data_IF_042046577982
#
_entry.id   IF_042046577982
#
_cell.length_a   1.000
_cell.length_b   1.000
_cell.length_c   1.000
_cell.angle_alpha   90.00
_cell.angle_beta   90.00
_cell.angle_gamma   90.00
#
_symmetry.space_group_name_H-M   'P 1'
#
loop_
_entity.id
_entity.type
_entity.pdbx_description
1 polymer ?
#
# COMPACT_ATOMS: atom_id res chain seq x y z
N UNK A 1 -12.83 -23.33 0.72
CA UNK A 1 -14.31 -23.83 1.21
C UNK A 1 -15.01 -22.88 1.68
N UNK A 2 -15.48 -22.04 2.28
CA UNK A 2 -16.73 -21.16 2.80
C UNK A 2 -16.36 -19.90 1.44
N UNK A 3 -15.14 -19.28 1.14
CA UNK A 3 -15.18 -18.17 -0.14
C UNK A 3 -16.08 -19.33 -1.26
N UNK A 4 -15.40 -20.20 -1.74
CA UNK A 4 -15.60 -20.56 -2.88
C UNK A 4 -17.68 -21.12 -2.86
N UNK A 5 -18.22 -21.89 -1.83
CA UNK A 5 -19.22 -21.89 -1.52
C UNK A 5 -19.94 -20.31 -1.53
N UNK A 6 -19.53 -19.69 -1.20
CA UNK A 6 -20.32 -18.11 -1.18
C UNK A 6 -20.14 -17.63 -2.96
N UNK A 7 -19.55 -17.63 -3.34
CA UNK A 7 -19.13 -17.70 -4.84
C UNK A 7 -19.88 -18.52 -5.79
N UNK A 8 -20.10 -19.49 -5.19
CA UNK A 8 -20.72 -20.22 -6.30
C UNK A 8 -22.87 -20.14 -5.39
N UNK A 9 -22.91 -19.60 -4.58
CA UNK A 9 -24.37 -19.37 -4.29
C UNK A 9 -24.53 -17.88 -4.57
N UNK A 10 -23.62 -17.17 -4.73
CA UNK A 10 -24.21 -15.69 -5.23
C UNK A 10 -23.77 -15.23 -6.54
N UNK A 11 -22.49 -15.83 -6.70
CA UNK A 11 -22.78 -16.01 -8.44
C UNK A 11 -22.28 -14.76 -8.94
N UNK A 12 -21.26 -13.66 -8.05
CA UNK A 12 -20.81 -12.26 -8.66
C UNK A 12 -20.77 -12.27 -9.95
N UNK A 13 -20.47 -11.44 -10.73
CA UNK A 13 -19.84 -11.08 -12.09
C UNK A 13 -18.62 -10.83 -11.57
N UNK A 14 -17.80 -10.18 -10.63
CA UNK A 14 -16.71 -10.36 -10.03
C UNK A 14 -16.26 -9.92 -9.01
N UNK A 15 -15.46 -10.70 -8.47
CA UNK A 15 -14.56 -10.57 -7.14
C UNK A 15 -13.57 -9.53 -7.16
N UNK A 16 -13.59 -9.07 -6.08
CA UNK A 16 -12.60 -7.38 -5.92
C UNK A 16 -12.32 -7.54 -4.66
N UNK A 17 -10.89 -7.83 -4.74
CA UNK A 17 -10.26 -8.05 -2.85
C UNK A 17 -9.95 -7.00 -2.63
N UNK A 18 -10.05 -6.37 -1.71
CA UNK A 18 -10.00 -5.39 -0.61
C UNK A 18 -8.82 -5.76 0.73
N UNK A 19 -8.90 -6.75 1.04
CA UNK A 19 -8.06 -7.23 2.25
C UNK A 19 -6.80 -8.30 2.46
N UNK A 20 -6.11 -8.27 2.92
CA UNK A 20 -5.33 -9.57 2.75
C UNK A 20 -5.53 -10.78 3.12
N UNK A 21 -6.27 -11.04 4.27
CA UNK A 21 -6.24 -12.02 4.59
C UNK A 21 -7.54 -12.88 3.76
N UNK A 22 -7.49 -13.44 3.29
CA UNK A 22 -8.32 -14.23 2.13
C UNK A 22 -8.23 -15.18 1.78
N UNK A 23 -8.63 -16.77 1.23
CA UNK A 23 -8.05 -17.85 0.37
C UNK A 23 -7.65 -17.61 -0.79
N UNK A 24 -6.70 -16.24 -1.38
CA UNK A 24 -6.21 -16.43 -2.70
C UNK A 24 -5.65 -17.35 -3.57
N UNK A 25 -5.54 -19.07 -3.36
CA UNK A 25 -5.36 -20.16 -3.35
C UNK A 25 -6.60 -20.19 -4.15
N UNK A 26 -7.98 -20.56 -3.61
CA UNK A 26 -9.43 -20.89 -4.01
C UNK A 26 -9.70 -19.29 -5.48
N UNK A 27 -9.10 -18.01 -5.00
CA UNK A 27 -9.86 -17.19 -5.89
C UNK A 27 -9.40 -17.59 -7.18
N UNK A 28 -7.70 -18.00 -7.35
CA UNK A 28 -6.75 -18.54 -7.95
C UNK A 28 -7.32 -19.87 -9.10
N UNK A 29 -7.96 -20.89 -7.81
CA UNK A 29 -8.84 -21.82 -8.84
C UNK A 29 -9.82 -21.53 -9.68
N UNK A 30 -10.84 -20.51 -8.71
CA UNK A 30 -12.26 -20.59 -9.44
C UNK A 30 -11.82 -19.56 -10.17
N UNK A 31 -10.43 -18.75 -10.74
CA UNK A 31 -10.49 -17.65 -11.76
C UNK A 31 -10.03 -18.54 -13.04
N UNK A 32 -9.02 -19.69 -12.89
CA UNK A 32 -8.80 -20.56 -13.68
C UNK A 32 -9.21 -21.85 -14.48
N UNK A 33 -10.60 -22.03 -13.64
CA UNK A 33 -11.42 -22.91 -13.97
C UNK A 33 -13.01 -21.54 -15.05
N UNK A 34 -12.79 -20.36 -14.81
CA UNK A 34 -13.56 -19.35 -15.11
C UNK A 34 -14.75 -19.48 -14.67
N UNK A 35 -15.30 -19.81 -13.08
CA UNK A 35 -16.21 -19.77 -12.38
C UNK A 35 -16.13 -18.06 -12.22
N UNK A 36 -15.48 -17.32 -12.23
CA UNK A 36 -15.45 -15.79 -11.47
C UNK A 36 -14.30 -14.76 -12.17
N UNK A 37 -14.48 -14.07 -12.53
CA UNK A 37 -13.58 -12.72 -12.72
C UNK A 37 -12.74 -12.26 -11.68
N UNK A 38 -11.85 -12.52 -10.95
CA UNK A 38 -10.58 -11.63 -9.91
C UNK A 38 -10.38 -10.23 -10.90
N UNK A 39 -10.51 -9.07 -9.92
CA UNK A 39 -10.13 -7.82 -10.37
C UNK A 39 -9.14 -7.33 -9.00
N UNK A 40 -7.41 -7.13 -9.42
CA UNK A 40 -6.91 -7.12 -10.37
C UNK A 40 -6.89 -8.37 -11.65
N UNK A 41 -6.52 -9.43 -10.35
CA UNK A 41 -6.27 -10.67 -11.04
C UNK A 41 -6.13 -11.43 -9.90
N UNK A 42 -6.59 -12.98 -9.72
CA UNK A 42 -6.09 -13.79 -8.18
C UNK A 42 -4.80 -13.76 -7.96
N UNK A 43 -3.98 -13.79 -9.13
CA UNK A 43 -2.58 -14.13 -8.92
C UNK A 43 -2.16 -12.33 -8.31
N UNK A 44 -2.44 -11.22 -8.84
CA UNK A 44 -1.82 -10.16 -7.90
C UNK A 44 -2.36 -10.00 -6.51
N UNK A 45 -3.65 -10.59 -6.19
CA UNK A 45 -3.79 -10.85 -4.89
C UNK A 45 -2.97 -11.81 -3.77
N UNK A 46 -2.81 -12.50 -4.50
CA UNK A 46 -1.91 -13.95 -4.07
C UNK A 46 -0.16 -13.21 -3.77
N UNK A 47 0.04 -12.85 -4.87
CA UNK A 47 1.47 -12.15 -4.60
C UNK A 47 1.68 -11.27 -3.62
N UNK A 48 0.70 -9.87 -3.71
CA UNK A 48 0.87 -9.25 -2.66
C UNK A 48 0.94 -9.51 -1.51
N UNK A 49 -0.21 -10.25 -1.02
CA UNK A 49 0.20 -10.64 0.10
C UNK A 49 1.12 -10.92 0.76
N UNK A 50 1.65 -11.73 0.02
CA UNK A 50 2.77 -12.38 0.17
C UNK A 50 4.25 -11.58 0.24
N UNK A 51 4.93 -11.34 1.17
CA UNK A 51 6.30 -10.39 0.59
C UNK A 51 7.28 -10.81 -0.12
N UNK A 52 7.32 -12.79 0.43
CA UNK A 52 8.25 -13.56 -0.31
C UNK A 52 7.91 -13.06 -1.63
N UNK A 53 6.22 -13.56 -2.25
CA UNK A 53 6.47 -13.90 -3.93
C UNK A 53 6.64 -12.15 -4.66
N UNK A 54 6.00 -11.27 -4.02
CA UNK A 54 6.50 -10.31 -4.71
C UNK A 54 7.59 -9.62 -4.66
N UNK A 55 8.60 -10.07 -3.30
CA UNK A 55 9.80 -9.38 -3.17
C UNK A 55 11.09 -10.33 -4.11
N UNK A 56 10.70 -11.83 -4.56
CA UNK A 56 10.99 -12.23 -5.38
C UNK A 56 10.57 -11.83 -7.43
N UNK A 57 9.37 -11.29 -7.12
CA UNK A 57 8.80 -10.86 -8.70
C UNK A 57 9.82 -9.84 -8.65
N UNK A 58 9.77 -9.05 -8.04
CA UNK A 58 10.47 -7.50 -8.25
C UNK A 58 11.93 -7.57 -8.46
N UNK A 59 12.64 -8.35 -7.18
CA UNK A 59 14.13 -8.44 -7.40
C UNK A 59 14.51 -9.56 -8.49
N UNK A 60 13.92 -10.59 -8.58
CA UNK A 60 14.63 -12.20 -9.27
C UNK A 60 14.06 -12.03 -10.43
N UNK A 61 12.86 -11.74 -10.60
CA UNK A 61 12.00 -11.93 -12.14
C UNK A 61 12.09 -10.85 -12.89
N UNK A 62 11.55 -9.61 -12.10
CA UNK A 62 11.97 -8.54 -13.04
C UNK A 62 13.44 -7.62 -13.17
N UNK A 63 14.12 -7.98 -12.01
CA UNK A 63 15.43 -7.20 -12.21
C UNK A 63 15.75 -6.01 -11.21
N UNK A 64 14.07 -5.22 -10.61
CA UNK A 64 14.33 -4.16 -10.40
C UNK A 64 15.03 -3.65 -9.07
N UNK A 65 15.72 -2.93 -8.81
CA UNK A 65 16.32 -2.14 -7.71
C UNK A 65 15.40 -1.89 -6.55
N UNK A 66 15.57 -3.62 -5.78
CA UNK A 66 15.25 -3.80 -3.98
C UNK A 66 16.26 -3.45 -3.02
N UNK A 67 15.66 -3.31 -1.80
CA UNK A 67 16.25 -3.50 -0.79
C UNK A 67 17.39 -5.29 -0.65
N UNK A 68 18.42 -5.30 -0.62
CA UNK A 68 19.08 -6.74 -0.14
C UNK A 68 18.48 -7.28 0.92
N UNK A 69 18.24 -8.89 0.34
CA UNK A 69 16.91 -9.11 1.60
C UNK A 69 17.55 -10.58 1.64
N UNK A 70 16.89 -11.12 2.86
CA UNK A 70 16.97 -12.68 3.03
C UNK A 70 15.76 -13.48 3.70
N UNK A 71 15.07 -14.61 3.14
CA UNK A 71 13.88 -15.15 3.91
C UNK A 71 14.18 -16.48 4.86
N UNK A 72 14.26 -16.13 6.27
CA UNK A 72 14.77 -16.73 7.27
C UNK A 72 13.63 -17.43 7.83
N UNK A 73 13.87 -18.53 8.31
CA UNK A 73 12.93 -19.63 9.38
C UNK A 73 13.40 -19.98 10.24
N UNK A 74 14.69 -19.31 10.81
CA UNK A 74 15.11 -18.97 12.31
C UNK A 74 15.95 -18.27 12.43
N UNK A 75 15.82 -18.06 14.06
CA UNK A 75 16.75 -16.79 14.85
C UNK A 75 18.08 -17.12 14.04
N UNK A 76 18.59 -18.17 14.02
CA UNK A 76 20.16 -18.78 13.68
C UNK A 76 20.41 -18.02 12.26
N UNK A 77 19.45 -18.59 11.21
CA UNK A 77 19.44 -18.13 9.75
C UNK A 77 19.31 -16.23 9.87
N UNK A 78 18.33 -15.94 10.63
CA UNK A 78 18.16 -14.48 10.92
C UNK A 78 19.63 -13.79 11.05
N UNK A 79 20.37 -14.48 12.04
CA UNK A 79 21.41 -13.87 12.44
C UNK A 79 22.61 -13.85 11.61
N UNK A 80 22.26 -15.28 10.46
CA UNK A 80 23.72 -15.12 9.41
C UNK A 80 23.41 -14.28 8.33
N UNK A 81 22.23 -13.97 7.81
CA UNK A 81 21.65 -13.31 6.91
C UNK A 81 21.68 -12.19 7.20
N UNK A 82 21.46 -11.52 8.71
CA UNK A 82 22.60 -9.96 8.89
C UNK A 82 23.99 -10.01 8.52
N UNK A 83 24.77 -11.20 9.30
CA UNK A 83 26.12 -10.99 9.27
C UNK A 83 26.84 -10.63 7.55
N UNK A 84 26.11 -12.07 6.99
CA UNK A 84 26.72 -11.97 5.84
C UNK A 84 26.04 -11.29 4.38
N UNK A 85 24.75 -10.64 4.11
CA UNK A 85 23.96 -10.20 3.52
C UNK A 85 23.94 -8.49 3.65
N UNK A 86 22.96 -8.31 4.96
CA UNK A 86 22.14 -6.73 5.16
C UNK A 86 23.43 -6.09 5.86
N UNK A 87 23.53 -6.43 6.64
CA UNK A 87 24.20 -5.80 7.65
C UNK A 87 23.26 -5.01 8.69
N UNK A 88 23.60 -3.82 9.13
CA UNK A 88 23.18 -2.92 10.17
C UNK A 88 23.37 -2.13 9.53
N UNK A 89 22.10 -0.69 9.56
CA UNK A 89 20.56 -1.37 10.58
C UNK A 89 20.13 -1.91 9.36
N UNK A 90 19.02 -2.69 9.25
CA UNK A 90 18.43 -3.88 8.51
C UNK A 90 16.77 -3.66 9.18
N UNK A 91 16.31 -4.18 8.76
CA UNK A 91 14.69 -4.37 8.87
C UNK A 91 14.26 -5.76 8.68
N UNK A 92 13.43 -6.32 10.08
CA UNK A 92 12.62 -7.15 9.75
C UNK A 92 11.46 -7.40 9.99
N UNK A 93 10.57 -7.85 8.96
CA UNK A 93 9.34 -7.91 8.80
C UNK A 93 8.62 -9.52 8.78
N UNK A 94 7.50 -9.91 9.53
CA UNK A 94 6.76 -11.29 9.04
C UNK A 94 6.69 -11.24 7.70
N UNK A 95 6.38 -12.28 7.13
CA UNK A 95 6.08 -12.22 5.77
C UNK A 95 4.56 -12.35 5.25
N UNK A 96 3.73 -12.49 6.34
CA UNK A 96 2.73 -12.00 6.33
C UNK A 96 1.98 -11.15 7.12
N UNK A 97 2.16 -10.11 6.77
CA UNK A 97 1.65 -9.01 8.01
C UNK A 97 1.27 -7.13 7.35
N UNK A 98 0.58 -6.58 7.85
CA UNK A 98 0.07 -4.96 7.32
C UNK A 98 0.35 -4.33 8.27
N UNK A 99 0.22 -3.23 8.00
CA UNK A 99 0.26 -1.95 8.67
C UNK A 99 1.76 -1.69 9.88
N UNK A 100 2.73 -2.77 9.33
CA UNK A 100 4.05 -2.47 10.30
C UNK A 100 3.59 -3.81 11.66
N UNK A 101 2.91 -4.34 11.42
CA UNK A 101 2.82 -4.68 12.56
C UNK A 101 3.85 -6.35 12.57
N UNK A 102 4.61 -6.44 14.10
CA UNK A 102 5.92 -7.51 13.69
C UNK A 102 6.89 -6.86 13.04
N UNK A 103 6.91 -5.39 12.56
CA UNK A 103 7.97 -5.01 11.45
C UNK A 103 9.12 -4.51 12.83
N UNK A 104 10.40 -4.02 12.87
CA UNK A 104 11.25 -3.98 13.57
C UNK A 104 12.79 -3.47 12.85
N UNK A 105 13.01 -1.90 13.04
CA UNK A 105 14.11 -1.66 12.33
C UNK A 105 15.32 -2.00 13.56
N UNK A 106 16.17 -2.76 13.21
CA UNK A 106 17.42 -3.66 14.47
C UNK A 106 18.75 -2.48 13.69
N UNK A 107 19.35 -1.32 14.35
CA UNK A 107 20.25 -1.03 14.52
C UNK A 107 21.72 -1.51 15.21
N UNK A 108 21.72 -2.78 15.70
CA UNK A 108 22.56 -3.48 15.94
C UNK A 108 22.35 -5.07 16.75
N UNK A 109 23.38 -6.08 16.72
CA UNK A 109 22.73 -7.08 17.34
C UNK A 109 22.26 -7.69 18.67
N UNK A 110 21.93 -6.35 19.38
CA UNK A 110 21.53 -7.23 20.74
C UNK A 110 19.70 -6.80 20.47
N UNK A 111 19.35 -6.22 19.61
CA UNK A 111 17.94 -6.41 19.03
C UNK A 111 17.35 -7.15 18.46
N UNK A 112 18.35 -8.13 17.74
CA UNK A 112 18.10 -9.22 16.80
C UNK A 112 16.91 -10.02 17.57
N UNK A 113 17.30 -11.14 18.83
CA UNK A 113 15.98 -11.48 19.42
C UNK A 113 14.78 -11.04 19.90
N UNK A 114 14.73 -9.91 19.88
CA UNK A 114 13.64 -9.01 19.92
C UNK A 114 12.74 -8.73 18.96
N UNK A 115 13.75 -8.18 17.88
CA UNK A 115 12.88 -7.88 16.70
C UNK A 115 12.31 -9.60 16.47
N UNK A 116 12.95 -11.03 16.47
CA UNK A 116 12.29 -11.93 16.07
C UNK A 116 11.04 -12.56 16.41
N UNK A 117 11.33 -12.22 17.85
CA UNK A 117 9.84 -12.48 19.17
C UNK A 117 8.81 -11.46 18.42
N UNK A 118 9.29 -10.34 18.49
CA UNK A 118 8.18 -9.48 17.64
C UNK A 118 7.44 -9.87 16.12
N UNK A 119 8.61 -10.56 15.56
CA UNK A 119 8.10 -10.55 14.07
C UNK A 119 7.09 -11.80 14.21
N UNK A 120 7.64 -12.43 15.03
CA UNK A 120 6.50 -14.16 15.47
C UNK A 120 5.12 -14.12 15.52
N UNK A 121 5.43 -12.94 16.69
CA UNK A 121 4.11 -12.53 17.55
C UNK A 121 3.16 -11.79 16.49
N UNK A 122 3.65 -10.72 15.72
CA UNK A 122 2.81 -9.83 14.87
C UNK A 122 2.32 -10.84 13.36
N UNK A 123 3.01 -12.30 12.88
CA UNK A 123 2.49 -12.70 11.66
C UNK A 123 1.00 -13.04 11.91
N UNK A 124 0.13 -12.25 10.57
CA UNK A 124 -1.27 -13.13 10.55
C UNK A 124 -1.27 -14.52 10.33
N UNK A 125 0.07 -15.45 9.81
CA UNK A 125 -0.11 -16.80 9.63
C UNK A 125 0.95 -17.16 10.29
N UNK A 126 1.25 -18.20 11.39
CA UNK A 126 2.25 -18.57 12.04
C UNK A 126 3.38 -20.09 11.24
N UNK A 127 3.70 -19.12 9.78
CA UNK A 127 4.27 -19.86 9.41
C UNK A 127 5.73 -20.05 9.47
N UNK A 128 6.19 -18.80 10.80
CA UNK A 128 7.08 -18.77 11.15
C UNK A 128 9.10 -18.23 10.59
N UNK A 129 8.18 -17.60 9.58
CA UNK A 129 9.04 -16.73 8.13
C UNK A 129 8.90 -15.35 8.23
N UNK A 130 10.07 -14.74 8.73
CA UNK A 130 10.52 -13.64 8.27
C UNK A 130 11.22 -13.26 7.10
N UNK A 131 11.06 -12.06 6.37
CA UNK A 131 12.24 -11.40 5.89
C UNK A 131 12.95 -10.21 6.83
N UNK A 132 14.49 -10.54 6.29
CA UNK A 132 14.97 -9.39 7.04
C UNK A 132 15.95 -8.34 5.76
N UNK A 133 15.60 -7.49 5.89
CA UNK A 133 15.99 -5.95 4.58
C UNK A 133 16.67 -4.90 4.86
N UNK A 134 18.23 -5.01 4.03
CA UNK A 134 19.31 -3.49 4.21
C UNK A 134 18.26 -2.74 4.43
N UNK A 135 18.89 -1.69 5.61
CA UNK A 135 17.78 -0.33 5.31
C UNK A 135 18.67 0.61 4.17
N UNK A 136 17.51 1.37 3.74
CA UNK A 136 17.76 1.68 2.60
C UNK A 136 17.71 3.32 3.38
N UNK A 137 18.87 4.02 2.77
CA UNK A 137 19.22 5.15 3.08
C UNK A 137 18.56 6.33 2.12
N UNK A 138 17.08 6.56 2.55
CA UNK A 138 16.61 7.30 1.52
C UNK A 138 16.31 8.86 1.75
N UNK A 139 15.94 9.71 0.87
CA UNK A 139 15.64 11.29 1.22
C UNK A 139 14.16 11.07 1.26
N UNK A 140 13.30 10.45 1.00
CA UNK A 140 11.77 10.52 1.06
C UNK A 140 10.86 8.95 0.64
N UNK A 141 9.67 8.45 0.99
CA UNK A 141 9.40 7.39 0.29
C UNK A 141 7.86 7.86 -0.26
N UNK A 142 7.53 7.45 -1.31
CA UNK A 142 6.03 8.07 -2.34
C UNK A 142 5.67 6.63 -2.51
N UNK A 143 4.08 6.99 -2.48
CA UNK A 143 3.40 5.78 -2.98
C UNK A 143 3.03 6.50 -4.54
N UNK A 144 3.28 5.82 -5.45
CA UNK A 144 2.99 6.24 -6.87
C UNK A 144 1.62 5.16 -7.21
N UNK A 145 0.07 6.17 -7.19
CA UNK A 145 -0.87 5.13 -8.00
C UNK A 145 -0.66 5.24 -9.43
N UNK A 146 -0.58 3.98 -9.51
CA UNK A 146 -0.85 3.35 -10.87
C UNK A 146 -1.89 2.60 -11.09
N UNK A 147 -2.61 2.91 -12.35
CA UNK A 147 -3.86 2.72 -12.96
C UNK A 147 -3.78 2.01 -14.25
N UNK A 148 -4.45 0.57 -14.28
CA UNK A 148 -4.44 -0.41 -15.64
C UNK A 148 -5.84 -0.10 -15.71
N UNK A 149 -6.31 0.30 -16.98
CA UNK A 149 -7.48 0.75 -17.79
C UNK A 149 -7.82 0.75 -18.97
N UNK A 150 -8.66 0.12 -19.56
CA UNK A 150 -9.04 -0.23 -20.87
C UNK A 150 -9.10 1.40 -21.71
N UNK A 151 -8.27 1.19 -22.71
CA UNK A 151 -7.66 2.04 -23.52
C UNK A 151 -8.76 2.19 -24.70
N UNK A 152 -9.05 3.42 -25.42
CA UNK A 152 -9.90 3.68 -26.81
C UNK A 152 -10.38 2.06 -27.66
N UNK A 153 -8.84 1.74 -27.65
CA UNK A 153 -8.38 0.60 -29.02
C UNK A 153 -8.96 -1.14 -28.08
N UNK A 154 -9.50 -0.63 -27.01
CA UNK A 154 -10.03 -1.73 -26.30
C UNK A 154 -8.28 -2.63 -25.44
N UNK A 155 -7.46 -2.17 -25.60
CA UNK A 155 -5.79 -2.44 -24.98
C UNK A 155 -6.22 -2.44 -23.45
N UNK A 156 -5.05 -2.69 -22.44
CA UNK A 156 -5.01 -2.05 -21.44
C UNK A 156 -3.75 -0.75 -21.13
N UNK A 157 -3.85 -0.04 -20.91
CA UNK A 157 -3.18 0.93 -20.57
C UNK A 157 -2.75 1.13 -19.79
N UNK A 158 -1.73 1.65 -19.26
CA UNK A 158 -0.80 1.94 -17.92
C UNK A 158 -1.40 3.83 -17.56
N UNK A 159 -1.60 4.29 -16.75
CA UNK A 159 -2.19 5.52 -15.98
C UNK A 159 -0.99 5.25 -14.77
N UNK A 160 -0.44 6.73 -14.67
CA UNK A 160 -0.14 7.47 -13.63
C UNK A 160 -0.68 8.91 -12.73
N UNK A 161 -0.69 8.62 -11.32
CA UNK A 161 -1.19 9.84 -10.76
C UNK A 161 -0.09 10.36 -11.06
N UNK A 162 0.03 11.98 -10.05
CA UNK A 162 1.21 12.45 -9.61
C UNK A 162 2.00 11.91 -8.50
N UNK A 163 3.07 11.70 -7.98
CA UNK A 163 3.37 10.91 -6.76
C UNK A 163 2.89 11.54 -5.64
N UNK A 164 2.86 10.83 -4.64
CA UNK A 164 2.05 11.41 -3.31
C UNK A 164 3.30 10.84 -2.46
N UNK A 165 3.50 11.77 -1.51
CA UNK A 165 4.14 11.67 -0.78
C UNK A 165 3.94 11.65 0.52
N UNK A 166 4.68 10.81 2.15
CA UNK A 166 3.76 10.39 3.18
C UNK A 166 4.29 10.14 3.83
N UNK A 167 3.78 9.96 5.40
CA UNK A 167 4.76 10.17 6.34
C UNK A 167 4.09 8.80 7.14
N UNK A 168 4.97 7.73 7.96
CA UNK A 168 4.62 6.74 8.53
C UNK A 168 5.09 6.92 9.48
N UNK A 169 4.70 6.56 10.84
CA UNK A 169 5.45 6.50 12.04
C UNK A 169 5.03 5.03 12.27
N UNK A 170 6.15 4.39 13.00
CA UNK A 170 6.42 2.87 13.30
C UNK A 170 5.45 2.03 12.37
N UNK A 171 5.37 2.25 10.91
CA UNK A 171 4.80 1.50 9.60
C UNK A 171 3.75 2.32 9.58
N UNK A 172 2.78 2.90 10.46
CA UNK A 172 1.33 3.21 10.22
C UNK A 172 1.22 4.32 9.83
N UNK A 173 0.56 4.82 9.00
CA UNK A 173 -0.01 5.75 8.01
C UNK A 173 -0.38 7.19 9.00
N UNK A 174 0.45 8.52 8.76
CA UNK A 174 -0.28 9.49 9.57
C UNK A 174 -0.74 10.61 8.65
N UNK A 175 0.01 11.16 7.46
CA UNK A 175 0.04 12.31 6.32
C UNK A 175 0.30 11.81 5.10
N UNK A 176 -0.32 12.41 4.32
CA UNK A 176 0.37 12.31 2.97
C UNK A 176 0.08 13.62 2.40
N UNK A 177 0.44 13.67 1.12
CA UNK A 177 0.12 15.09 0.05
C UNK A 177 0.43 14.61 -1.52
N UNK A 178 0.18 15.22 -2.15
CA UNK A 178 0.26 15.11 -3.25
C UNK A 178 -0.06 16.57 -4.51
N UNK A 179 0.85 17.10 -5.06
CA UNK A 179 1.83 16.49 -5.64
C UNK A 179 3.07 16.65 -4.80
N UNK A 180 3.72 14.93 -4.73
CA UNK A 180 5.33 15.12 -4.33
C UNK A 180 6.56 16.08 -5.16
N UNK A 181 6.98 16.88 -5.08
CA UNK A 181 8.03 17.01 -5.66
C UNK A 181 9.22 16.53 -5.87
N UNK A 182 9.30 15.86 -7.33
CA UNK A 182 10.79 14.70 -7.36
C UNK A 182 11.70 14.86 -8.62
N UNK A 183 12.75 14.83 -8.63
CA UNK A 183 14.37 14.52 -9.61
C UNK A 183 13.14 14.06 -10.96
N UNK A 184 13.20 15.28 -12.11
CA UNK A 184 12.79 14.59 -13.22
C UNK A 184 13.18 12.93 -13.39
N UNK A 185 14.64 12.57 -13.71
CA UNK A 185 14.87 10.99 -13.92
C UNK A 185 13.98 10.51 -13.00
N UNK A 186 14.13 10.57 -11.15
CA UNK A 186 13.51 9.47 -10.59
C UNK A 186 12.48 9.37 -10.45
N UNK A 187 11.03 10.39 -11.50
CA UNK A 187 10.06 9.97 -11.19
C UNK A 187 9.47 9.23 -12.55
N UNK A 188 10.74 9.09 -13.96
CA UNK A 188 10.67 8.33 -14.58
C UNK A 188 10.74 7.15 -14.54
N UNK A 189 12.06 6.80 -13.36
CA UNK A 189 12.23 5.26 -13.36
C UNK A 189 11.24 4.91 -12.70
N UNK A 190 10.64 5.58 -11.62
CA UNK A 190 9.63 5.17 -10.71
C UNK A 190 8.10 4.82 -11.45
N UNK A 191 7.76 5.64 -12.58
CA UNK A 191 6.81 4.64 -13.62
C UNK A 191 7.35 3.66 -14.18
N UNK A 192 8.76 3.65 -14.46
CA UNK A 192 9.46 2.15 -15.35
C UNK A 192 8.95 0.92 -14.08
N UNK A 193 9.42 1.40 -12.53
CA UNK A 193 9.26 0.36 -11.79
C UNK A 193 7.57 -0.24 -12.12
N UNK A 194 6.71 1.11 -11.79
CA UNK A 194 5.54 0.86 -11.51
C UNK A 194 4.80 0.23 -12.53
N UNK A 195 5.11 0.47 -14.24
CA UNK A 195 4.50 -0.32 -14.84
C UNK A 195 5.28 -1.41 -15.09
N UNK A 196 6.16 -2.06 -14.52
CA UNK A 196 6.84 -3.58 -14.80
C UNK A 196 6.12 -4.37 -13.81
N UNK A 197 5.97 -3.73 -12.65
CA UNK A 197 5.50 -4.65 -11.62
C UNK A 197 3.72 -4.53 -11.98
N UNK A 198 3.00 -3.92 -12.03
CA UNK A 198 1.87 -3.83 -12.50
C UNK A 198 1.70 -4.34 -13.94
N UNK A 199 2.34 -4.41 -14.77
CA UNK A 199 2.22 -5.24 -15.70
C UNK A 199 1.99 -6.83 -16.06
N UNK A 200 3.26 -7.40 -15.01
CA UNK A 200 3.20 -8.49 -14.03
C UNK A 200 2.67 -9.14 -13.69
N UNK A 201 2.17 -8.39 -13.09
CA UNK A 201 0.88 -8.62 -12.21
C UNK A 201 -0.94 -8.81 -13.06
N UNK A 202 -0.88 -8.27 -13.47
CA UNK A 202 -1.90 -8.34 -14.78
C UNK A 202 -3.19 -7.66 -14.06
N UNK A 203 -3.78 -7.69 -15.49
CA UNK A 203 -5.33 -7.64 -15.18
C UNK A 203 -5.76 -5.72 -15.01
N UNK A 204 -6.51 -5.18 -14.99
CA UNK A 204 -7.22 -3.65 -14.88
C UNK A 204 -7.30 -3.46 -13.16
N UNK A 205 -7.43 -2.39 -12.98
CA UNK A 205 -7.54 -2.06 -11.47
C UNK A 205 -6.45 -0.96 -11.20
N UNK A 206 -6.78 -0.27 -9.97
CA UNK A 206 -5.73 0.82 -9.18
C UNK A 206 -4.57 -0.35 -8.36
N UNK A 207 -3.30 0.29 -8.26
CA UNK A 207 -2.68 -0.39 -8.02
C UNK A 207 -1.48 1.02 -6.83
N UNK A 208 -1.62 0.58 -5.66
CA UNK A 208 -0.52 1.61 -4.87
C UNK A 208 0.92 0.66 -4.62
N UNK A 209 1.98 1.75 -5.58
CA UNK A 209 3.28 0.81 -5.34
C UNK A 209 4.29 2.18 -4.34
N UNK A 210 4.77 1.21 -3.30
CA UNK A 210 5.23 2.26 -2.72
C UNK A 210 7.06 1.89 -3.12
N UNK A 211 7.40 3.30 -2.77
CA UNK A 211 8.97 3.54 -3.65
C UNK A 211 9.48 4.21 -2.61
N UNK A 212 11.13 3.88 -2.67
CA UNK A 212 12.39 4.68 -1.86
C UNK A 212 12.77 5.20 -2.59
N UNK A 213 13.23 6.85 -2.39
CA UNK A 213 14.07 7.37 -3.10
C UNK A 213 15.14 8.33 -2.45
N UNK A 214 16.25 8.15 -3.32
CA UNK A 214 17.29 8.97 -2.75
C UNK A 214 17.99 9.85 -4.07
N UNK A 215 17.76 11.12 -4.28
CA UNK A 215 18.25 11.54 -5.64
C UNK A 215 17.62 11.10 -6.41
N UNK A 216 18.23 10.43 -7.52
CA UNK A 216 18.26 9.97 -8.65
C UNK A 216 17.60 8.61 -8.98
N UNK A 217 17.89 7.71 -7.55
CA UNK A 217 17.89 6.37 -7.55
C UNK A 217 16.62 6.12 -6.77
N UNK A 218 15.98 5.22 -7.38
CA UNK A 218 14.59 4.73 -6.83
C UNK A 218 14.66 2.92 -6.86
N UNK A 219 13.93 2.26 -5.85
CA UNK A 219 13.58 1.27 -5.31
C UNK A 219 12.66 1.24 -4.91
N UNK A 220 11.82 -0.13 -5.54
CA UNK A 220 10.69 -0.62 -5.33
C UNK A 220 10.41 -1.42 -3.95
N UNK A 221 9.58 -1.02 -3.18
CA UNK A 221 9.60 -1.38 -1.78
C UNK A 221 7.90 -2.48 -1.33
N UNK A 222 6.89 -2.11 -1.90
CA UNK A 222 5.81 -2.76 -1.78
C UNK A 222 4.62 -2.47 -2.90
N UNK A 223 3.88 -3.25 -3.19
CA UNK A 223 2.54 -2.88 -4.10
C UNK A 223 1.34 -3.80 -3.55
N UNK A 224 0.31 -2.55 -3.28
CA UNK A 224 -0.93 -3.15 -2.98
C UNK A 224 -1.84 -3.34 -4.20
N UNK A 225 -2.98 -4.37 -4.46
CA UNK A 225 -3.65 -4.15 -5.72
C UNK A 225 -4.84 -3.17 -5.80
N UNK A 226 -4.99 -2.62 -5.18
CA UNK A 226 -6.31 -1.91 -4.67
C UNK A 226 -6.19 -0.21 -3.96
N UNK A 227 -7.30 0.28 -3.71
CA UNK A 227 -6.95 1.51 -3.07
C UNK A 227 -5.57 1.63 -2.17
N UNK A 228 -4.80 3.37 -1.93
CA UNK A 228 -3.93 2.38 -0.48
C UNK A 228 -4.31 3.52 -0.12
N UNK A 229 -4.34 3.59 1.27
CA UNK A 229 -4.02 4.34 2.79
C UNK A 229 -3.61 5.91 2.02
N UNK A 230 -2.37 5.78 1.73
CA UNK A 230 -1.62 7.24 1.26
C UNK A 230 -2.44 7.92 0.37
N UNK A 231 -3.74 7.17 -0.82
CA UNK A 231 -4.27 8.13 -1.97
C UNK A 231 -5.40 8.20 -1.33
N UNK A 232 -5.86 8.47 -0.28
CA UNK A 232 -6.82 8.79 0.68
C UNK A 232 -6.92 10.72 -0.11
N UNK A 233 -5.47 11.14 -0.28
CA UNK A 233 -5.15 12.32 -0.52
C UNK A 233 -5.69 12.72 -1.56
N UNK A 234 -6.22 12.11 -2.96
CA UNK A 234 -6.94 12.45 -3.55
C UNK A 234 -8.54 12.42 -3.88
N UNK A 235 -8.75 12.50 -3.03
CA UNK A 235 -9.79 12.64 -2.59
C UNK A 235 -10.13 14.19 -2.69
N UNK A 236 -9.26 15.01 -2.46
CA UNK A 236 -8.83 16.92 -2.16
C UNK A 236 -8.31 17.15 -3.34
N UNK A 237 -7.27 16.39 -4.16
CA UNK A 237 -6.33 16.38 -4.78
C UNK A 237 -6.75 16.03 -6.44
N UNK A 238 -7.30 15.04 -6.86
CA UNK A 238 -7.72 14.95 -8.31
C UNK A 238 -8.93 15.03 -8.46
N UNK A 239 -9.65 15.16 -9.69
CA UNK A 239 -11.23 14.83 -9.88
C UNK A 239 -11.39 13.44 -9.85
N UNK A 240 -10.88 12.26 -9.98
CA UNK A 240 -11.54 11.66 -10.17
C UNK A 240 -10.07 11.01 -9.10
N UNK A 241 -10.53 10.77 -7.64
CA UNK A 241 -10.06 10.03 -6.94
C UNK A 241 -9.51 8.46 -7.15
N UNK A 242 -8.85 7.86 -5.99
CA UNK A 242 -8.18 6.47 -6.19
C UNK A 242 -9.46 5.77 -6.22
N UNK A 243 -10.70 5.64 -6.13
CA UNK A 243 -12.10 4.65 -5.37
C UNK A 243 -12.44 4.82 -6.98
N UNK A 244 -12.75 6.06 -7.15
CA UNK A 244 -13.25 6.11 -8.58
C UNK A 244 -12.46 5.53 -9.63
N UNK A 245 -11.36 5.54 -10.10
CA UNK A 245 -10.30 5.35 -10.80
C UNK A 245 -9.89 3.83 -11.24
N UNK A 246 -10.01 3.22 -9.42
CA UNK A 246 -10.16 1.99 -9.11
C UNK A 246 -11.61 1.13 -9.72
N UNK A 247 -12.80 2.10 -9.58
CA UNK A 247 -14.21 2.10 -9.86
C UNK A 247 -14.22 1.49 -11.42
N UNK A 248 -13.62 2.90 -12.12
CA UNK A 248 -13.73 2.91 -13.38
C UNK A 248 -12.86 1.88 -14.11
N UNK A 249 -11.48 1.62 -13.63
CA UNK A 249 -10.98 0.50 -14.26
C UNK A 249 -11.82 -0.54 -14.05
N UNK A 250 -11.99 -1.09 -12.94
CA UNK A 250 -13.36 -2.73 -12.93
C UNK A 250 -14.28 -2.54 -13.65
N UNK A 251 -14.74 -1.79 -14.31
CA UNK A 251 -15.95 -1.61 -15.26
C UNK A 251 -15.76 -1.03 -16.72
N UNK A 252 -14.08 -1.07 -16.98
CA UNK A 252 -13.98 -0.53 -18.56
C UNK A 252 -13.56 0.53 -18.93
N UNK A 253 -14.33 1.65 -17.85
CA UNK A 253 -14.40 3.16 -18.32
C UNK A 253 -13.13 3.53 -18.23
N UNK A 254 -13.57 4.68 -18.72
CA UNK A 254 -12.10 5.70 -18.99
C UNK A 254 -11.59 6.76 -17.98
N UNK A 255 -10.55 6.61 -18.06
CA UNK A 255 -10.25 7.19 -16.65
C UNK A 255 -9.31 8.24 -16.77
N UNK A 256 -9.35 9.11 -15.67
CA UNK A 256 -8.28 10.45 -16.14
C UNK A 256 -7.30 10.85 -14.26
N UNK A 257 -6.35 10.49 -14.61
CA UNK A 257 -5.72 10.57 -13.19
C UNK A 257 -4.84 12.14 -13.19
N UNK A 258 -5.76 13.48 -13.93
CA UNK A 258 -5.22 14.69 -13.80
C UNK A 258 -5.47 15.33 -12.27
N UNK A 259 -4.50 16.08 -11.91
CA UNK A 259 -4.27 17.05 -10.62
C UNK A 259 -5.24 17.65 -10.76
N UNK A 260 -6.26 18.13 -9.69
CA UNK A 260 -7.28 19.27 -9.56
C UNK A 260 -6.32 20.19 -8.68
N UNK A 261 -5.79 20.18 -7.84
CA UNK A 261 -5.15 21.10 -7.28
C UNK A 261 -3.99 20.42 -5.70
N UNK A 262 -3.28 20.89 -5.63
CA UNK A 262 -2.29 20.73 -4.81
C UNK A 262 -2.90 20.28 -2.85
N UNK A 263 -2.60 19.51 -2.25
CA UNK A 263 -3.84 18.59 -1.36
C UNK A 263 -2.82 18.24 -0.21
N UNK A 264 -3.21 17.72 0.70
CA UNK A 264 -2.59 17.06 1.78
C UNK A 264 -3.85 16.27 2.45
N UNK A 265 -3.80 14.93 3.28
CA UNK A 265 -4.29 14.22 3.91
C UNK A 265 -3.94 13.96 5.35
N UNK A 266 -5.07 13.84 6.58
CA UNK A 266 -4.28 13.55 7.75
C UNK A 266 -5.27 12.73 8.47
N UNK A 267 -4.22 11.54 9.15
CA UNK A 267 -5.37 10.62 10.05
C UNK A 267 -6.17 11.18 11.38
N UNK A 268 -7.49 11.24 11.57
CA UNK A 268 -8.06 11.55 12.53
C UNK A 268 -8.10 10.01 13.48
N UNK A 269 -7.42 9.88 14.55
CA UNK A 269 -7.18 9.00 15.63
C UNK A 269 -8.21 8.93 16.61
N UNK A 270 -8.26 7.65 16.73
CA UNK A 270 -9.71 7.04 17.87
C UNK A 270 -8.55 7.47 19.24
N UNK A 271 -9.33 8.37 20.08
CA UNK A 271 -8.58 8.70 21.50
C UNK A 271 -8.60 7.88 22.82
N UNK A 272 -10.05 6.63 22.96
CA UNK A 272 -9.81 6.03 23.93
C UNK A 272 -10.83 4.96 23.03
N UNK A 273 -10.51 3.44 24.02
CA UNK A 273 -11.70 2.70 23.76
C UNK A 273 -12.85 2.66 23.84
N UNK A 274 -13.75 2.93 22.95
CA UNK A 274 -15.11 2.90 23.22
C UNK A 274 -16.01 1.99 21.63
N UNK A 275 -16.67 2.33 22.17
CA UNK A 275 -18.19 1.74 21.30
C UNK A 275 -19.45 2.84 21.05
N UNK A 276 -18.96 2.70 19.73
CA UNK A 276 -20.41 3.84 19.21
C UNK A 276 -19.83 5.30 19.59
N UNK A 277 -18.52 5.92 18.35
CA UNK A 277 -17.72 7.01 18.94
C UNK A 277 -18.98 8.06 18.44
N UNK A 278 -18.68 9.05 19.19
CA UNK A 278 -18.62 10.70 18.97
C UNK A 278 -17.78 11.24 18.83
N UNK A 279 -18.07 11.84 18.06
CA UNK A 279 -17.08 13.22 17.20
C UNK A 279 -17.16 14.95 17.30
N UNK A 280 -16.18 14.89 18.35
CA UNK A 280 -16.78 16.26 18.95
C UNK A 280 -16.00 17.19 17.88
N UNK A 281 -15.89 18.44 18.02
CA UNK A 281 -14.87 19.68 16.77
C UNK A 281 -15.00 19.25 15.45
N UNK A 282 -15.94 18.66 15.22
CA UNK A 282 -16.12 18.68 13.57
C UNK A 282 -17.01 19.45 13.27
N UNK A 283 -17.43 20.31 13.90
CA UNK A 283 -17.93 21.89 12.95
C UNK A 283 -16.99 22.77 12.78
N UNK A 284 -16.16 22.60 13.61
CA UNK A 284 -14.69 23.73 13.80
C UNK A 284 -13.90 23.49 13.04
N UNK A 285 -13.21 21.85 12.84
CA UNK A 285 -12.72 21.88 11.71
C UNK A 285 -12.87 22.06 10.25
N UNK A 286 -14.26 21.98 9.88
CA UNK A 286 -15.52 22.12 8.51
C UNK A 286 -14.92 23.42 8.87
N UNK A 287 -14.58 24.46 9.55
CA UNK A 287 -14.26 26.32 9.42
C UNK A 287 -13.05 26.06 8.85
N UNK A 288 -12.33 25.88 8.41
CA UNK A 288 -10.76 25.49 7.58
C UNK A 288 -11.23 25.55 6.67
N UNK A 289 -10.56 26.76 5.88
CA UNK A 289 -11.17 27.01 4.27
C UNK A 289 -10.06 25.40 3.31
N UNK A 290 -11.66 25.30 2.58
CA UNK A 290 -11.38 24.33 1.70
C UNK A 290 -10.53 23.01 1.96
N UNK A 291 -11.37 22.44 3.19
CA UNK A 291 -11.12 21.15 3.89
C UNK A 291 -12.44 20.22 3.81
N UNK A 292 -12.13 19.13 4.10
CA UNK A 292 -12.95 18.13 4.26
C UNK A 292 -12.53 17.15 5.64
N UNK A 293 -13.92 16.44 6.15
CA UNK A 293 -13.37 14.98 7.01
C UNK A 293 -14.38 13.75 6.00
N UNK A 294 -13.91 12.82 6.61
CA UNK A 294 -14.19 11.45 6.29
C UNK A 294 -14.14 10.77 7.17
N UNK A 295 -15.07 10.65 8.27
CA UNK A 295 -15.27 9.46 8.99
C UNK A 295 -15.41 8.08 8.81
N UNK A 296 -14.98 6.89 9.04
CA UNK A 296 -15.44 6.03 8.64
C UNK A 296 -15.77 4.41 8.80
N UNK A 297 -17.10 5.79 9.78
CA UNK A 297 -17.88 4.72 10.49
C UNK A 297 -17.46 3.55 11.65
N UNK A 298 -16.52 3.27 11.82
CA UNK A 298 -15.73 2.02 12.79
C UNK A 298 -16.76 2.02 14.21
N UNK A 299 -17.49 0.65 14.64
CA UNK A 299 -18.28 0.86 15.85
C UNK A 299 -17.63 0.78 16.80
N UNK A 300 -15.96 0.77 16.70
CA UNK A 300 -15.26 0.62 17.76
C UNK A 300 -13.88 1.82 17.76
N UNK A 301 -13.49 1.74 18.48
CA UNK A 301 -12.59 2.83 19.14
C UNK A 301 -11.21 2.15 19.68
N UNK A 302 -10.15 2.13 19.70
CA UNK A 302 -8.94 2.49 20.61
C UNK A 302 -8.14 3.33 20.25
N UNK A 303 -6.60 3.35 21.24
CA UNK A 303 -5.66 4.84 21.26
C UNK A 303 -5.36 4.54 19.84
N UNK A 304 -4.92 5.25 18.75
CA UNK A 304 -4.06 5.35 17.84
C UNK A 304 -5.34 4.06 16.66
N UNK A 305 -6.19 3.82 16.71
CA UNK A 305 -7.33 3.47 15.78
C UNK A 305 -7.40 4.32 14.42
N UNK A 306 -7.36 4.28 12.83
CA UNK A 306 -7.56 5.43 12.82
C UNK A 306 -9.15 5.57 11.89
N UNK A 307 -9.67 6.29 12.54
CA UNK A 307 -10.90 6.24 12.88
C UNK A 307 -12.00 7.66 11.19
N UNK A 308 -10.84 8.01 11.08
CA UNK A 308 -11.28 9.09 9.62
C UNK A 308 -9.96 9.45 9.34
N UNK A 309 -10.14 10.79 8.33
CA UNK A 309 -9.51 11.29 7.60
C UNK A 309 -9.45 13.18 7.48
N UNK A 310 -9.10 13.46 7.42
CA UNK A 310 -9.09 15.15 7.29
C UNK A 310 -8.49 15.33 6.11
N UNK A 311 -9.10 15.95 5.10
CA UNK A 311 -8.41 16.27 3.17
C UNK A 311 -8.45 17.81 3.64
N UNK A 312 -7.91 18.29 3.32
CA UNK A 312 -7.32 19.78 2.54
C UNK A 312 -6.87 20.25 1.26
N UNK A 313 -7.41 21.47 0.16
CA UNK A 313 -6.40 21.39 -0.67
C UNK A 313 -6.05 22.78 -0.73
N UNK A 314 -5.10 23.73 -1.26
CA UNK A 314 -4.93 24.77 -1.32
C UNK A 314 -4.26 24.87 -2.43
N UNK A 315 -3.45 26.22 -2.83
CA UNK A 315 -2.33 26.96 -3.61
C UNK A 315 -1.35 26.25 -4.03
N UNK A 316 -0.68 25.76 -2.61
CA UNK A 316 0.50 25.06 -2.32
C UNK A 316 0.64 23.30 -1.57
N UNK A 317 1.51 22.62 -1.55
CA UNK A 317 1.17 21.52 -0.51
C UNK A 317 1.78 22.00 0.85
N UNK A 318 2.32 22.93 1.04
CA UNK A 318 2.81 23.32 2.27
C UNK A 318 1.23 23.36 3.45
N UNK A 319 1.06 24.80 2.49
CA UNK A 319 -0.73 25.47 2.93
C UNK A 319 -1.74 24.11 3.25
N UNK A 320 -1.59 23.07 2.07
CA UNK A 320 -2.62 22.22 2.09
C UNK A 320 -2.33 21.57 3.62
N UNK A 321 -1.02 21.10 3.69
CA UNK A 321 -1.00 20.09 4.98
C UNK A 321 -0.91 20.77 6.50
N UNK A 322 -0.81 21.95 6.26
CA UNK A 322 -0.72 22.82 8.24
C UNK A 322 -2.64 22.55 7.97
N UNK A 323 -3.64 22.85 6.60
CA UNK A 323 -4.85 22.88 7.18
C UNK A 323 -5.60 21.77 7.21
N UNK A 324 -4.84 20.12 6.97
CA UNK A 324 -5.52 19.01 6.93
C UNK A 324 -4.99 18.20 8.66
#
# INVERSE_FOLDING_TARGET
>A
EQLKRLIEAERPLLVVPEIEAIATSMLEELEAAGTVRVIPTARAARLTMDREGIRRLAAETLGLPTSPYVFCDSLAELQAAIDSTTGYPCVVKPVMSSSGKGQSKIDGPADVQKAWDYAMAGGRVSHGRVIVEGFIDFDYEITQLTVRAVGADGQIETHFCDPIGHIQVSGDYVESWQPHPMHPAALEKSRQICKAVTDNLGGQGLFGVELFVKGENVWFSEVSPRPHDTGMVTMATQWQNEFELHARAILGLPVDTSLKSPGASAVIYGGADAHGMVFDGVADALRVPNTDIRLFGKPESFVKRRMGVALAHADDVETARKNA
#
